data_IF_154521051310
#
_entry.id   IF_154521051310
#
_cell.length_a   1.000
_cell.length_b   1.000
_cell.length_c   1.000
_cell.angle_alpha   90.00
_cell.angle_beta   90.00
_cell.angle_gamma   90.00
#
_symmetry.space_group_name_H-M   'P 1'
#
loop_
_entity.id
_entity.type
_entity.pdbx_description
1 polymer ?
#
# COMPACT_ATOMS: atom_id res chain seq x y z
N UNK A 1 -6.92 9.53 -24.33
CA UNK A 1 -5.71 9.10 -25.16
C UNK A 1 -5.96 8.31 -26.30
N UNK A 2 -6.57 7.08 -26.16
CA UNK A 2 -7.68 6.51 -27.56
C UNK A 2 -8.30 7.53 -28.84
N UNK A 3 -9.54 7.99 -27.91
CA UNK A 3 -9.71 9.47 -28.89
C UNK A 3 -8.84 9.73 -29.85
N UNK A 4 -7.87 10.65 -28.67
CA UNK A 4 -6.97 11.45 -29.37
C UNK A 4 -6.18 11.00 -30.26
N UNK A 5 -6.10 9.28 -30.47
CA UNK A 5 -5.38 8.71 -31.39
C UNK A 5 -6.16 8.44 -32.35
N UNK A 6 -7.71 8.78 -32.68
CA UNK A 6 -8.38 8.16 -33.34
C UNK A 6 -8.54 7.37 -33.29
N UNK A 7 -9.26 6.37 -32.33
CA UNK A 7 -10.07 5.34 -32.18
C UNK A 7 -11.74 5.77 -32.02
N UNK A 8 -12.29 5.54 -32.83
CA UNK A 8 -13.89 5.48 -32.17
C UNK A 8 -14.08 5.12 -31.01
N UNK A 9 -14.92 5.94 -30.11
CA UNK A 9 -15.32 5.56 -28.69
C UNK A 9 -16.21 4.65 -28.87
N UNK A 10 -17.08 3.95 -29.46
CA UNK A 10 -17.92 2.68 -29.75
C UNK A 10 -17.35 1.39 -30.04
N UNK A 11 -16.49 1.78 -30.52
CA UNK A 11 -15.10 0.82 -30.39
C UNK A 11 -14.19 0.28 -29.18
N UNK A 12 -14.35 1.15 -28.46
CA UNK A 12 -13.40 0.98 -27.31
C UNK A 12 -14.40 0.38 -25.97
N UNK A 13 -13.82 -1.24 -25.28
CA UNK A 13 -14.51 -1.79 -24.37
C UNK A 13 -13.91 -1.72 -23.28
N UNK A 14 -14.38 -1.03 -22.01
CA UNK A 14 -13.00 -1.22 -21.37
C UNK A 14 -13.68 -2.35 -20.24
N UNK A 15 -13.00 -3.07 -19.51
CA UNK A 15 -13.22 -4.37 -19.00
C UNK A 15 -12.76 -4.24 -17.27
N UNK A 16 -13.85 -4.24 -16.24
CA UNK A 16 -13.49 -3.85 -15.18
C UNK A 16 -13.54 -5.47 -13.74
N UNK A 17 -12.53 -5.33 -12.83
CA UNK A 17 -12.90 -6.47 -12.10
C UNK A 17 -14.52 -6.34 -11.10
N UNK A 18 -13.92 -4.76 -10.67
CA UNK A 18 -14.97 -4.25 -9.50
C UNK A 18 -15.27 -2.86 -9.91
N UNK A 19 -16.73 -2.32 -9.58
CA UNK A 19 -16.43 -0.85 -10.18
C UNK A 19 -17.64 -0.92 -8.93
N UNK A 20 -18.22 0.97 -8.63
CA UNK A 20 -19.30 1.13 -7.90
C UNK A 20 -20.61 2.10 -9.03
N UNK A 21 -21.75 2.33 -8.15
CA UNK A 21 -22.43 3.04 -9.00
C UNK A 21 -22.00 4.23 -9.61
N UNK A 22 -21.44 5.51 -8.50
CA UNK A 22 -21.04 6.69 -8.95
C UNK A 22 -20.21 6.71 -10.04
N UNK A 23 -18.51 5.57 -9.49
CA UNK A 23 -17.73 5.58 -10.81
C UNK A 23 -18.31 5.23 -12.22
N UNK A 24 -19.32 4.05 -12.22
CA UNK A 24 -19.62 3.81 -13.70
C UNK A 24 -20.50 5.02 -13.80
N UNK A 25 -21.29 5.68 -13.52
CA UNK A 25 -22.01 6.95 -14.04
C UNK A 25 -21.29 8.26 -14.29
N UNK A 26 -20.14 8.52 -13.43
CA UNK A 26 -18.94 9.41 -14.14
C UNK A 26 -18.12 8.53 -15.26
N UNK A 27 -18.08 7.58 -15.73
CA UNK A 27 -17.55 7.19 -17.06
C UNK A 27 -18.74 7.09 -18.04
N UNK A 28 -20.05 6.72 -18.01
CA UNK A 28 -20.80 7.07 -18.96
C UNK A 28 -21.42 8.30 -19.21
N UNK A 29 -20.71 9.35 -18.02
CA UNK A 29 -21.10 10.84 -18.63
C UNK A 29 -19.77 11.05 -19.37
N UNK A 30 -18.72 10.47 -19.29
CA UNK A 30 -17.42 11.20 -20.03
C UNK A 30 -17.32 10.55 -21.21
N UNK A 31 -17.80 9.21 -21.33
CA UNK A 31 -17.76 8.40 -22.18
C UNK A 31 -19.00 7.18 -22.91
N UNK A 32 -20.00 8.21 -22.85
CA UNK A 32 -21.38 7.02 -23.31
C UNK A 32 -21.33 6.71 -24.78
N UNK A 33 -20.42 6.46 -25.27
CA UNK A 33 -20.41 5.37 -26.45
C UNK A 33 -19.50 4.38 -26.68
N UNK A 34 -18.65 4.28 -24.87
CA UNK A 34 -17.77 3.35 -25.02
C UNK A 34 -18.04 2.20 -24.23
N UNK A 35 -18.29 0.95 -24.25
CA UNK A 35 -18.64 -0.29 -23.35
C UNK A 35 -17.81 -0.48 -22.28
N UNK A 36 -18.73 -0.22 -21.03
CA UNK A 36 -18.37 -0.73 -19.62
C UNK A 36 -18.63 -2.14 -19.33
N UNK A 37 -17.72 -3.18 -19.08
CA UNK A 37 -17.63 -4.39 -18.85
C UNK A 37 -17.86 -4.65 -17.29
N UNK A 38 -18.30 -5.08 -16.49
CA UNK A 38 -17.82 -5.41 -15.42
C UNK A 38 -18.47 -6.43 -14.06
N UNK A 39 -17.49 -7.51 -13.92
CA UNK A 39 -17.82 -8.44 -12.90
C UNK A 39 -18.39 -8.57 -11.91
N UNK A 40 -18.29 -6.93 -11.50
CA UNK A 40 -19.01 -6.73 -9.89
C UNK A 40 -19.44 -5.41 -9.46
N UNK A 41 -20.56 -4.78 -9.23
CA UNK A 41 -21.03 -3.59 -8.87
C UNK A 41 -20.69 -3.99 -7.10
N UNK A 42 -20.17 -3.10 -6.74
CA UNK A 42 -19.94 -2.42 -4.70
C UNK A 42 -20.43 -1.40 -4.59
N UNK A 43 -21.10 -1.19 -3.54
CA UNK A 43 -22.08 0.20 -3.17
C UNK A 43 -21.58 1.44 -3.46
N UNK A 44 -20.10 2.03 -3.03
CA UNK A 44 -19.99 3.02 -3.41
C UNK A 44 -18.47 3.62 -3.31
N UNK A 45 -18.31 4.41 -3.25
CA UNK A 45 -16.77 5.30 -3.04
C UNK A 45 -16.66 5.76 -1.39
N UNK A 46 -15.45 5.75 -1.20
CA UNK A 46 -15.63 5.95 0.08
C UNK A 46 -14.48 7.59 -0.19
N UNK A 47 -14.86 8.06 1.00
CA UNK A 47 -14.12 9.72 0.66
C UNK A 47 -12.69 9.67 0.12
N UNK A 48 -12.20 8.63 0.26
CA UNK A 48 -11.27 8.57 -0.22
C UNK A 48 -10.73 8.28 -1.59
N UNK A 49 -12.19 7.82 -2.19
CA UNK A 49 -12.06 7.51 -3.16
C UNK A 49 -12.01 6.08 -3.52
N UNK A 50 -11.83 5.20 -2.72
CA UNK A 50 -11.57 3.65 -2.99
C UNK A 50 -12.95 3.32 -3.04
N UNK A 51 -13.49 2.09 -4.15
CA UNK A 51 -14.60 1.02 -4.00
C UNK A 51 -14.80 0.60 -2.96
N UNK A 52 -15.60 0.66 -1.97
CA UNK A 52 -16.42 -0.27 -0.59
C UNK A 52 -17.38 -1.05 -0.95
N UNK A 53 -17.67 -2.11 -0.81
CA UNK A 53 -16.67 -3.10 -0.36
C UNK A 53 -15.00 -3.06 -0.47
N UNK A 54 -15.09 -3.32 -2.25
CA UNK A 54 -13.62 -3.10 -2.88
C UNK A 54 -13.02 -4.55 -2.66
N UNK A 55 -12.08 -4.01 -3.55
CA UNK A 55 -11.06 -5.50 -3.57
C UNK A 55 -9.87 -5.17 -2.60
N UNK A 56 -9.15 -3.51 -2.25
CA UNK A 56 -8.03 -3.51 -1.33
C UNK A 56 -7.23 -3.02 -2.68
N UNK A 57 -6.17 -2.52 -1.97
CA UNK A 57 -5.16 -2.36 -3.26
C UNK A 57 -4.61 -3.71 -4.07
N UNK A 58 -5.39 -3.43 -5.43
CA UNK A 58 -5.43 -4.49 -6.07
C UNK A 58 -3.97 -5.17 -6.74
N UNK A 59 -3.42 -4.17 -7.18
CA UNK A 59 -1.63 -3.91 -7.20
C UNK A 59 -0.56 -5.08 -6.21
N UNK A 60 -0.83 -4.41 -5.09
CA UNK A 60 -0.18 -5.58 -3.97
C UNK A 60 -0.51 -6.66 -3.67
N UNK A 61 -2.07 -7.21 -4.34
CA UNK A 61 -2.71 -8.57 -4.44
C UNK A 61 -2.14 -9.10 -5.34
N UNK A 62 -2.09 -8.79 -6.25
CA UNK A 62 -2.15 -9.19 -7.87
C UNK A 62 -0.69 -9.72 -8.01
N UNK A 63 0.40 -8.56 -7.93
CA UNK A 63 1.68 -8.32 -8.25
C UNK A 63 2.46 -9.32 -6.92
N UNK A 64 2.05 -9.26 -5.62
CA UNK A 64 2.73 -9.30 -4.49
C UNK A 64 3.39 -7.93 -4.54
N UNK A 65 3.16 -7.57 -2.77
CA UNK A 65 3.69 -6.49 -2.08
C UNK A 65 4.84 -6.72 -1.73
N UNK A 66 6.23 -6.18 -2.21
CA UNK A 66 7.29 -6.89 -1.79
C UNK A 66 7.01 -7.34 -0.53
N UNK A 67 7.52 -8.26 0.01
CA UNK A 67 7.08 -8.75 0.85
C UNK A 67 8.13 -7.85 2.34
N UNK A 68 7.03 -7.65 3.12
CA UNK A 68 7.98 -6.52 4.08
C UNK A 68 8.57 -7.65 4.93
N UNK A 69 10.08 -7.92 4.71
CA UNK A 69 10.87 -9.13 5.40
C UNK A 69 10.70 -8.28 6.57
N UNK A 70 9.29 -8.95 7.19
CA UNK A 70 9.73 -9.12 8.51
C UNK A 70 10.98 -9.71 8.95
N UNK A 71 11.78 -8.92 9.29
CA UNK A 71 13.44 -9.85 9.74
C UNK A 71 12.72 -10.25 11.38
N UNK A 72 12.46 -12.02 10.89
CA UNK A 72 11.95 -12.83 12.02
C UNK A 72 13.50 -12.49 12.83
N UNK A 73 14.03 -11.55 13.42
CA UNK A 73 14.71 -11.70 14.42
C UNK A 73 14.64 -12.97 15.10
N UNK A 74 15.74 -13.82 14.48
CA UNK A 74 15.76 -15.61 15.48
C UNK A 74 16.32 -14.83 17.09
N UNK A 75 15.74 -15.16 17.88
CA UNK A 75 16.35 -14.79 18.90
C UNK A 75 17.52 -15.53 20.01
N UNK A 76 18.25 -16.50 18.75
CA UNK A 76 19.37 -16.90 18.82
C UNK A 76 20.30 -16.12 18.50
N UNK A 77 20.78 -15.44 17.34
CA UNK A 77 22.00 -14.65 17.06
C UNK A 77 22.17 -13.70 17.92
N UNK A 78 23.36 -13.59 18.74
CA UNK A 78 24.40 -13.38 19.07
C UNK A 78 25.03 -12.05 18.73
N UNK A 79 24.26 -11.03 18.45
CA UNK A 79 25.34 -9.75 18.06
C UNK A 79 25.77 -8.96 18.76
N UNK A 80 27.10 -9.14 18.92
CA UNK A 80 28.31 -8.70 19.86
C UNK A 80 28.36 -7.21 19.80
N UNK A 81 27.07 -6.01 20.31
CA UNK A 81 26.91 -4.61 20.50
C UNK A 81 26.92 -3.97 21.98
N UNK A 82 27.10 -5.33 22.72
CA UNK A 82 26.90 -4.53 24.34
C UNK A 82 28.27 -4.39 25.04
N UNK A 83 29.54 -4.65 24.22
CA UNK A 83 30.64 -4.27 24.95
C UNK A 83 31.27 -2.75 25.09
N UNK A 84 30.62 -1.85 24.38
CA UNK A 84 30.58 -0.72 24.43
C UNK A 84 29.77 0.13 25.31
N UNK A 85 28.70 0.06 25.81
CA UNK A 85 27.53 0.19 26.32
C UNK A 85 27.97 -0.57 27.70
N UNK A 86 28.49 -1.57 28.12
CA UNK A 86 29.09 -1.88 29.37
C UNK A 86 29.92 -1.44 30.04
N UNK A 87 31.02 -0.70 28.89
CA UNK A 87 32.29 0.14 29.48
C UNK A 87 31.54 1.34 29.77
N UNK A 88 30.81 1.71 28.76
CA UNK A 88 30.77 3.62 29.27
C UNK A 88 29.41 3.43 30.92
N UNK A 89 28.66 2.23 30.91
CA UNK A 89 27.66 2.22 31.88
C UNK A 89 28.91 1.87 33.06
N UNK A 90 29.76 1.25 33.38
CA UNK A 90 30.59 0.98 34.28
C UNK A 90 32.04 2.08 34.82
N UNK A 91 32.50 2.45 33.52
CA UNK A 91 33.16 3.79 33.35
C UNK A 91 32.51 4.99 34.24
N UNK A 92 31.72 5.18 33.79
CA UNK A 92 30.47 6.06 34.62
C UNK A 92 30.07 5.94 35.96
N UNK A 93 29.89 4.90 36.68
CA UNK A 93 29.37 4.15 37.95
C UNK A 93 30.74 4.76 38.48
N UNK A 94 32.23 4.08 38.08
CA UNK A 94 33.18 4.52 38.77
C UNK A 94 33.37 5.94 39.10
N UNK A 95 33.33 6.55 38.42
CA UNK A 95 33.54 8.16 38.27
C UNK A 95 32.51 8.56 39.47
N UNK A 96 31.35 8.24 39.38
CA UNK A 96 30.75 8.56 40.85
C UNK A 96 30.78 8.68 41.69
N UNK A 97 31.88 7.02 41.89
CA UNK A 97 32.07 6.85 43.08
C UNK A 97 33.65 7.44 43.84
N UNK A 98 34.68 7.90 42.63
CA UNK A 98 35.70 8.70 43.14
C UNK A 98 35.48 10.14 43.08
N UNK A 99 34.16 10.71 42.91
CA UNK A 99 33.78 12.49 43.03
C UNK A 99 32.69 12.48 44.82
N UNK A 100 32.75 11.37 45.37
CA UNK A 100 31.77 11.63 46.54
C UNK A 100 32.88 11.33 47.47
N UNK A 101 33.39 12.93 47.91
CA UNK A 101 34.53 12.92 48.73
C UNK A 101 34.58 14.54 48.94
#
# INVERSE_FOLDING_TARGET
>A
LLKQEGVEEEKITVVTLVTCPEAADGFCKAFGDARLVTASFDSRLSNEGHIVPGIGAFEDRYLGAPSSVVEVVDPAEDTGDDENTLKTKITSKLSSWFKKD
#
